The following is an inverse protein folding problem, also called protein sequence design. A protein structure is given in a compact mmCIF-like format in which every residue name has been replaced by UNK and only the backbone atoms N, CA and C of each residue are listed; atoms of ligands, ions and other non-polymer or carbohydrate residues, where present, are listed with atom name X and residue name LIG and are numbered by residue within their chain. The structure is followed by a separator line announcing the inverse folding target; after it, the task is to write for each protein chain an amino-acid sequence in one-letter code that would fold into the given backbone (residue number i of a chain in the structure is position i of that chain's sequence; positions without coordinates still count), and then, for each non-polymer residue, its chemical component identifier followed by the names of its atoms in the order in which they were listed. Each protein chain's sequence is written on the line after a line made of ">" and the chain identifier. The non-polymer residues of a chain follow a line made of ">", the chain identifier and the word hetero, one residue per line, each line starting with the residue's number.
data_IF_286652625414
#
_entry.id   IF_286652625414
#
_cell.length_a   1.000
_cell.length_b   1.000
_cell.length_c   1.000
_cell.angle_alpha   90.00
_cell.angle_beta   90.00
_cell.angle_gamma   90.00
#
_symmetry.space_group_name_H-M   'P 1'
#
loop_
_entity.id
_entity.type
_entity.pdbx_description
1 polymer ?
#
# COMPACT_ATOMS: atom_id res chain seq x y z
N UNK A 1 0.24 11.68 -9.93
CA UNK A 1 -1.10 11.68 -9.47
C UNK A 1 -1.35 11.38 -8.26
N UNK A 2 -1.24 10.13 -8.14
CA UNK A 2 -1.44 9.12 -6.99
C UNK A 2 -0.70 9.87 -5.41
N UNK A 3 0.67 9.93 -6.08
CA UNK A 3 1.56 10.68 -4.61
C UNK A 3 1.19 12.40 -3.91
N UNK A 4 0.58 12.81 -5.06
CA UNK A 4 -0.03 14.62 -4.41
C UNK A 4 -1.63 14.43 -4.21
N UNK A 5 -2.08 13.15 -4.94
CA UNK A 5 -3.51 13.56 -4.60
C UNK A 5 -4.27 13.00 -3.21
N UNK A 6 -3.34 11.58 -2.86
CA UNK A 6 -3.61 10.60 -2.47
C UNK A 6 -3.85 11.21 -0.08
N UNK A 7 -2.91 12.33 0.01
CA UNK A 7 -2.78 12.78 0.95
C UNK A 7 -4.11 13.55 0.86
N UNK A 8 -4.32 14.36 -0.10
CA UNK A 8 -5.45 15.04 0.18
C UNK A 8 -6.78 14.32 0.42
N UNK A 9 -7.13 13.32 -0.31
CA UNK A 9 -8.48 12.70 0.23
C UNK A 9 -8.09 12.05 1.34
N UNK A 10 -6.70 11.54 2.10
CA UNK A 10 -6.84 10.67 3.56
C UNK A 10 -7.07 12.34 4.17
N UNK A 11 -6.54 13.36 4.09
CA UNK A 11 -7.17 14.29 4.94
C UNK A 11 -8.49 14.57 5.21
N UNK A 12 -9.06 15.01 3.93
CA UNK A 12 -10.43 15.03 3.83
C UNK A 12 -11.35 13.97 4.67
N UNK A 13 -11.19 12.62 4.59
CA UNK A 13 -11.66 11.33 5.01
C UNK A 13 -11.60 11.57 6.82
N UNK A 14 -9.76 11.87 7.21
CA UNK A 14 -9.63 11.91 8.45
C UNK A 14 -10.44 13.25 9.23
N UNK A 15 -10.74 14.32 8.41
CA UNK A 15 -11.54 15.35 8.93
C UNK A 15 -12.52 15.52 9.30
N UNK A 16 -13.72 14.09 8.41
CA UNK A 16 -14.91 13.69 8.79
C UNK A 16 -14.51 12.50 9.75
N UNK A 17 -13.65 12.18 10.48
CA UNK A 17 -13.61 11.11 11.21
C UNK A 17 -13.90 9.72 10.84
N UNK A 18 -13.50 9.37 9.43
CA UNK A 18 -13.76 8.06 9.03
C UNK A 18 -12.23 7.28 9.26
N UNK A 19 -12.70 6.06 9.27
CA UNK A 19 -11.14 5.25 9.76
C UNK A 19 -10.72 5.54 8.51
N UNK A 20 -8.91 5.66 8.14
CA UNK A 20 -8.55 5.64 6.52
C UNK A 20 -7.73 4.79 7.05
N UNK A 21 -7.53 4.12 6.06
CA UNK A 21 -6.40 2.75 5.63
C UNK A 21 -5.99 3.36 4.26
N UNK A 22 -5.00 3.48 4.17
CA UNK A 22 -4.08 4.05 2.74
C UNK A 22 -3.39 2.28 2.68
N UNK A 23 -3.39 2.22 1.36
CA UNK A 23 -2.28 1.41 0.77
C UNK A 23 -1.84 1.85 -0.34
N UNK A 24 -0.55 1.43 -0.24
CA UNK A 24 0.04 2.27 -1.81
C UNK A 24 1.42 1.22 -1.76
N UNK A 25 2.23 1.45 -2.85
CA UNK A 25 3.07 0.59 -3.40
C UNK A 25 4.38 1.65 -3.72
N UNK A 26 5.59 1.46 -3.21
CA UNK A 26 6.94 1.94 -3.59
C UNK A 26 7.13 1.51 -4.90
N UNK A 27 7.28 2.37 -5.80
CA UNK A 27 7.91 2.05 -6.83
C UNK A 27 8.97 1.26 -7.26
N UNK A 28 9.77 0.41 -8.24
CA UNK A 28 10.62 -0.24 -8.71
C UNK A 28 11.87 0.64 -8.68
N UNK A 29 13.20 0.33 -8.77
CA UNK A 29 14.53 0.74 -8.20
C UNK A 29 14.62 1.21 -9.50
N UNK A 30 14.56 0.82 -10.56
CA UNK A 30 14.52 0.45 -12.02
C UNK A 30 13.48 1.79 -12.84
N UNK A 31 12.82 2.10 -12.14
CA UNK A 31 11.97 3.47 -12.67
C UNK A 31 12.71 5.01 -12.20
N UNK A 32 13.86 4.43 -11.48
CA UNK A 32 15.02 5.81 -11.13
C UNK A 32 14.43 6.73 -9.70
N UNK A 33 15.63 7.03 -9.87
CA UNK A 33 15.80 8.09 -8.07
C UNK A 33 15.01 8.88 -7.75
N UNK A 34 14.66 9.27 -9.00
CA UNK A 34 13.36 10.77 -9.03
C UNK A 34 12.16 10.26 -8.12
N UNK A 35 11.88 8.97 -8.80
CA UNK A 35 10.51 8.39 -8.82
C UNK A 35 10.34 8.04 -7.23
N UNK A 36 11.32 7.07 -6.86
CA UNK A 36 11.54 6.64 -5.56
C UNK A 36 11.71 7.94 -4.49
N UNK A 37 12.31 9.16 -4.99
CA UNK A 37 12.30 10.67 -3.76
C UNK A 37 10.75 11.39 -4.16
N UNK A 38 10.16 11.06 -5.18
CA UNK A 38 8.49 11.70 -4.88
C UNK A 38 7.63 10.33 -4.13
N UNK A 39 8.01 9.44 -3.93
CA UNK A 39 7.36 8.54 -3.75
C UNK A 39 7.67 8.82 -2.13
N UNK A 40 8.52 8.60 -1.65
CA UNK A 40 8.92 8.93 -0.34
C UNK A 40 8.68 10.23 0.53
N UNK A 41 8.51 11.32 0.11
CA UNK A 41 7.79 12.73 0.23
C UNK A 41 6.09 12.30 0.11
N UNK A 42 5.58 11.98 -0.58
CA UNK A 42 4.12 11.41 -0.40
C UNK A 42 3.70 10.97 0.54
N UNK A 43 4.40 9.79 1.26
CA UNK A 43 4.58 8.57 1.61
C UNK A 43 4.13 9.22 3.11
N UNK A 44 5.32 10.17 3.59
CA UNK A 44 5.72 10.87 4.56
C UNK A 44 4.48 12.15 4.75
N UNK A 45 3.88 12.36 4.28
CA UNK A 45 2.75 13.07 4.13
C UNK A 45 1.26 12.69 4.16
N UNK A 46 1.38 11.36 3.08
CA UNK A 46 -0.10 10.87 3.22
C UNK A 46 -0.26 10.05 4.83
N UNK A 47 1.44 9.75 5.82
CA UNK A 47 0.84 8.92 6.97
C UNK A 47 0.36 10.25 7.89
N UNK A 48 0.58 11.61 8.00
CA UNK A 48 -0.07 12.16 8.80
C UNK A 48 -1.08 12.25 8.72
N UNK A 49 -2.00 11.50 7.09
CA UNK A 49 -3.53 12.19 8.03
C UNK A 49 -4.05 9.88 7.55
N UNK A 50 -3.41 9.33 7.56
CA UNK A 50 -4.14 7.98 7.98
C UNK A 50 -4.10 7.57 9.21
N UNK A 51 -4.90 6.61 9.36
CA UNK A 51 -5.06 6.07 10.78
C UNK A 51 -3.58 4.73 10.74
N UNK A 52 -4.06 3.89 9.81
CA UNK A 52 -2.84 2.91 9.20
C UNK A 52 -2.21 3.23 7.65
N UNK A 53 -1.52 3.04 7.52
CA UNK A 53 -0.49 3.30 6.29
C UNK A 53 -0.06 2.17 5.79
N UNK A 54 0.10 0.88 4.68
CA UNK A 54 0.54 -0.59 4.31
C UNK A 54 0.89 0.17 2.82
N UNK A 55 2.11 -0.17 3.24
CA UNK A 55 3.10 0.13 2.38
C UNK A 55 4.00 -1.14 1.61
N UNK A 56 3.62 -1.16 0.22
CA UNK A 56 4.25 -2.22 -0.50
C UNK A 56 5.39 -2.10 -1.32
N UNK A 57 6.73 -2.54 -1.08
CA UNK A 57 7.79 -2.24 -2.07
C UNK A 57 7.66 -2.96 -3.13
N UNK A 58 7.23 -2.53 -4.34
CA UNK A 58 7.58 -3.05 -5.50
C UNK A 58 9.29 -3.55 -5.57
N UNK A 59 10.05 -3.71 -5.16
CA UNK A 59 11.23 -4.42 -5.26
C UNK A 59 11.32 -6.15 -4.87
N UNK A 60 9.82 -6.36 -3.92
CA UNK A 60 9.54 -7.44 -3.17
C UNK A 60 8.77 -8.68 -4.29
N UNK A 61 8.24 -7.65 -4.79
CA UNK A 61 7.60 -8.67 -6.13
C UNK A 61 8.34 -9.58 -6.85
N UNK A 62 9.37 -8.69 -7.36
CA UNK A 62 11.07 -8.99 -8.01
C UNK A 62 11.03 -10.60 -7.03
N UNK A 63 11.21 -10.61 -6.31
CA UNK A 63 11.52 -12.10 -5.55
C UNK A 63 10.30 -13.32 -5.81
N UNK A 64 9.32 -12.80 -5.95
CA UNK A 64 7.87 -13.58 -6.50
C UNK A 64 8.19 -13.94 -7.94
N UNK A 65 9.01 -12.84 -8.79
CA UNK A 65 8.81 -13.31 -10.14
C UNK A 65 10.42 -14.02 -10.38
N UNK A 66 9.94 -14.64 -11.34
CA UNK A 66 10.48 -15.83 -12.25
C UNK A 66 11.27 -14.78 -12.92
N UNK A 67 13.16 -15.40 -13.25
CA UNK A 67 13.48 -14.67 -14.96
C UNK A 67 12.76 -14.70 -15.43
N UNK A 68 12.19 -15.09 -16.20
CA UNK A 68 11.00 -14.91 -17.39
C UNK A 68 10.00 -13.76 -17.09
N UNK A 69 10.11 -13.03 -16.03
CA UNK A 69 9.13 -12.42 -15.95
C UNK A 69 9.14 -10.74 -16.37
N UNK A 70 8.51 -10.83 -17.59
CA UNK A 70 8.40 -9.26 -18.10
C UNK A 70 8.15 -7.91 -17.10
N UNK A 71 8.39 -6.40 -17.74
CA UNK A 71 8.33 -5.64 -17.24
C UNK A 71 6.42 -5.37 -17.06
N UNK A 72 5.67 -5.94 -17.55
CA UNK A 72 4.37 -5.77 -17.39
C UNK A 72 4.02 -6.85 -17.17
N UNK A 73 3.97 -8.17 -17.12
CA UNK A 73 3.85 -9.29 -15.29
C UNK A 73 4.13 -8.30 -14.57
N UNK A 74 5.28 -7.87 -14.15
CA UNK A 74 5.56 -7.48 -12.63
C UNK A 74 4.99 -6.29 -12.42
N UNK A 75 3.77 -5.33 -12.92
CA UNK A 75 2.91 -4.42 -12.66
C UNK A 75 1.99 -5.36 -12.42
N UNK A 76 1.29 -6.28 -13.62
CA UNK A 76 0.14 -6.68 -12.73
C UNK A 76 0.40 -7.60 -11.66
N UNK A 77 1.63 -7.97 -11.08
CA UNK A 77 1.93 -9.04 -9.88
C UNK A 77 1.34 -7.48 -8.99
N UNK A 78 2.00 -6.29 -9.38
CA UNK A 78 1.83 -5.50 -8.20
C UNK A 78 0.12 -4.51 -7.88
N UNK A 79 -0.09 -5.12 -9.02
CA UNK A 79 -1.82 -4.58 -9.12
C UNK A 79 -2.55 -5.98 -8.52
N UNK A 80 -1.72 -6.98 -8.48
CA UNK A 80 -2.79 -8.21 -7.57
C UNK A 80 -1.90 -8.31 -5.87
N UNK A 81 -0.94 -8.28 -5.87
CA UNK A 81 -0.91 -7.54 -4.29
C UNK A 81 -1.34 -6.75 -3.66
N UNK A 82 -1.69 -5.88 -4.70
CA UNK A 82 -2.36 -4.21 -3.82
C UNK A 82 -4.29 -4.91 -3.75
N UNK A 83 -4.44 -5.80 -4.46
CA UNK A 83 -6.25 -6.22 -4.46
C UNK A 83 -6.07 -7.28 -3.47
N UNK A 84 -5.75 -8.09 -3.19
CA UNK A 84 -5.01 -9.09 -2.28
C UNK A 84 -4.82 -8.41 -1.15
N UNK A 85 -4.05 -7.50 -0.77
CA UNK A 85 -3.81 -6.68 0.61
C UNK A 85 -5.77 -6.13 0.94
N UNK A 86 -5.68 -5.29 0.42
CA UNK A 86 -6.96 -4.50 0.59
C UNK A 86 -8.16 -5.43 0.83
N UNK A 87 -8.21 -6.65 -0.24
CA UNK A 87 -9.34 -7.51 0.09
C UNK A 87 -8.97 -8.71 2.08
N UNK A 88 -7.91 -8.61 2.16
CA UNK A 88 -7.73 -9.26 3.05
C UNK A 88 -7.93 -8.42 4.43
N UNK A 89 -7.82 -7.31 4.27
CA UNK A 89 -8.04 -6.22 5.59
C UNK A 89 -9.70 -6.18 5.55
N UNK A 90 -10.42 -6.52 4.37
CA UNK A 90 -11.62 -5.97 3.91
C UNK A 90 -12.27 -7.20 4.86
N UNK A 91 -12.21 -8.41 4.52
CA UNK A 91 -12.82 -9.62 4.85
C UNK A 91 -12.22 -9.35 6.33
N UNK A 92 -11.07 -9.13 7.02
CA UNK A 92 -10.85 -9.36 8.43
C UNK A 92 -11.72 -7.97 8.97
N UNK A 93 -12.64 -7.00 8.31
CA UNK A 93 -13.03 -6.35 9.72
C UNK A 93 -14.65 -6.67 9.43
N UNK A 94 -15.21 -7.27 8.03
CA UNK A 94 -16.32 -7.61 7.59
C UNK A 94 -17.14 -8.71 8.29
N UNK A 95 -16.13 -10.41 8.68
CA UNK A 95 -16.32 -11.23 9.13
C UNK A 95 -15.47 -11.38 10.44
N UNK A 96 -16.30 -10.80 11.51
CA UNK A 96 -15.53 -11.48 13.05
C UNK A 96 -15.43 -12.59 13.53
N UNK A 97 -15.27 -13.30 12.68
CA UNK A 97 -15.61 -15.21 13.08
C UNK A 97 -14.17 -16.01 12.14
N UNK A 98 -13.63 -16.49 13.55
CA UNK A 98 -12.67 -17.66 13.42
C UNK A 98 -11.04 -17.18 13.25
N UNK A 99 -10.85 -16.01 13.15
CA UNK A 99 -9.14 -15.81 13.05
C UNK A 99 -8.89 -14.93 14.49
N UNK A 100 -8.39 -15.06 15.46
CA UNK A 100 -7.82 -15.06 16.81
C UNK A 100 -6.33 -14.30 16.26
N UNK A 101 -6.74 -13.45 15.25
CA UNK A 101 -5.09 -13.13 14.92
C UNK A 101 -4.97 -11.96 16.26
N UNK A 102 -4.29 -12.35 16.90
CA UNK A 102 -3.43 -11.47 18.18
C UNK A 102 -2.65 -10.28 17.51
N UNK A 103 -3.73 -9.16 17.55
CA UNK A 103 -3.20 -7.77 17.10
C UNK A 103 -2.57 -7.08 18.26
N UNK A 104 -1.97 -7.66 19.43
CA UNK A 104 -1.54 -7.02 20.46
C UNK A 104 0.14 -7.55 19.57
N UNK A 105 0.88 -8.40 18.71
CA UNK A 105 1.87 -8.80 18.93
C UNK A 105 2.81 -7.88 17.51
N UNK A 106 1.95 -6.54 16.92
CA UNK A 106 2.54 -5.75 16.23
C UNK A 106 2.95 -4.77 16.93
N UNK A 107 4.07 -4.35 17.45
CA UNK A 107 4.75 -3.16 17.88
C UNK A 107 6.16 -2.97 17.16
#
# INVERSE_FOLDING_TARGET
>A
TGTGAAPVIARVAKENKILTIGVVTKPFHFEGAHRMRTAELGLEELQRYVDTLIVIPNQNLFRIANEKTTFADAFKLADTVLHTGVRGITDLMVMPGLINLDFADIR
#
